data_IF_089355646522
#
_entry.id   IF_089355646522
#
_cell.length_a   1.000
_cell.length_b   1.000
_cell.length_c   1.000
_cell.angle_alpha   90.00
_cell.angle_beta   90.00
_cell.angle_gamma   90.00
#
_symmetry.space_group_name_H-M   'P 1'
#
loop_
_entity.id
_entity.type
_entity.pdbx_description
1 polymer ?
#
# COMPACT_ATOMS: atom_id res chain seq x y z
N UNK A 1 12.70 -26.74 -23.81
CA UNK A 1 12.00 -26.81 -22.49
C UNK A 1 12.80 -27.81 -22.08
N UNK A 2 13.13 -28.50 -20.82
CA UNK A 2 12.97 -29.33 -20.11
C UNK A 2 11.45 -30.11 -19.43
N UNK A 3 10.85 -31.69 -19.88
CA UNK A 3 9.35 -31.56 -19.67
C UNK A 3 9.67 -31.74 -18.14
N UNK A 4 8.07 -30.52 -18.00
CA UNK A 4 8.04 -30.16 -16.68
C UNK A 4 6.58 -30.81 -16.50
N UNK A 5 6.48 -32.02 -15.88
CA UNK A 5 5.06 -32.28 -14.80
C UNK A 5 3.84 -31.56 -15.16
N UNK A 6 2.63 -31.67 -15.27
CA UNK A 6 1.57 -30.57 -14.76
C UNK A 6 2.00 -30.83 -13.20
N UNK A 7 1.50 -29.66 -11.99
CA UNK A 7 1.48 -29.39 -10.87
C UNK A 7 0.11 -30.44 -10.54
N UNK A 8 0.28 -31.14 -9.66
CA UNK A 8 -0.68 -31.50 -9.04
C UNK A 8 -1.45 -30.34 -8.22
N UNK A 9 -3.01 -30.07 -8.49
CA UNK A 9 -3.37 -29.04 -7.65
C UNK A 9 -4.68 -29.91 -7.62
N UNK A 10 -5.23 -30.96 -7.04
CA UNK A 10 -6.41 -31.93 -6.95
C UNK A 10 -7.16 -30.98 -5.88
N UNK A 11 -6.31 -31.11 -4.49
CA UNK A 11 -6.93 -30.68 -3.38
C UNK A 11 -7.24 -29.07 -2.91
N UNK A 12 -6.22 -28.42 -3.72
CA UNK A 12 -6.48 -27.10 -4.17
C UNK A 12 -8.03 -26.68 -4.82
N UNK A 13 -8.19 -27.63 -5.71
CA UNK A 13 -9.77 -27.58 -6.39
C UNK A 13 -10.83 -27.96 -5.38
N UNK A 14 -10.46 -28.90 -4.58
CA UNK A 14 -11.65 -29.93 -3.72
C UNK A 14 -11.81 -28.29 -2.53
N UNK A 15 -10.70 -27.68 -1.87
CA UNK A 15 -10.44 -26.78 -1.15
C UNK A 15 -11.84 -25.63 -1.86
N UNK A 16 -11.35 -25.15 -3.13
CA UNK A 16 -11.90 -23.85 -3.98
C UNK A 16 -13.52 -24.37 -3.63
N UNK A 17 -14.10 -25.97 -4.35
CA UNK A 17 -15.62 -26.06 -4.45
C UNK A 17 -16.04 -25.98 -2.83
N UNK A 18 -15.57 -26.40 -1.64
CA UNK A 18 -15.98 -26.37 -0.77
C UNK A 18 -15.95 -24.71 -0.46
N UNK A 19 -15.33 -24.33 -0.72
CA UNK A 19 -14.79 -22.49 -0.32
C UNK A 19 -15.89 -22.18 -0.81
N UNK A 20 -16.42 -22.16 -2.45
CA UNK A 20 -17.71 -21.38 -2.60
C UNK A 20 -19.19 -21.80 -2.21
N UNK A 21 -19.33 -22.78 -1.30
CA UNK A 21 -20.17 -22.29 -0.50
C UNK A 21 -20.13 -22.04 0.85
N UNK A 22 -18.89 -21.41 1.14
CA UNK A 22 -18.57 -20.75 2.82
C UNK A 22 -18.25 -19.28 2.27
N UNK A 23 -17.94 -18.89 1.25
CA UNK A 23 -16.60 -17.65 1.11
C UNK A 23 -18.13 -17.47 -1.01
N UNK A 24 -18.32 -15.60 -0.39
CA UNK A 24 -18.88 -15.45 -2.03
C UNK A 24 -17.21 -15.23 -2.89
N UNK A 25 -17.69 -16.24 -3.83
CA UNK A 25 -16.79 -16.44 -5.19
C UNK A 25 -15.73 -17.33 -4.74
N UNK A 26 -15.67 -18.18 -3.78
CA UNK A 26 -14.61 -19.60 -3.15
C UNK A 26 -13.58 -18.52 -2.27
N UNK A 27 -13.49 -17.32 -2.78
CA UNK A 27 -11.76 -16.59 -2.60
C UNK A 27 -12.19 -15.27 -1.99
N UNK A 28 -11.14 -14.42 -1.64
CA UNK A 28 -11.87 -12.84 -1.34
C UNK A 28 -10.86 -11.86 -2.24
N UNK A 29 -11.23 -10.90 -2.88
CA UNK A 29 -10.84 -9.77 -3.48
C UNK A 29 -10.07 -9.61 -4.55
N UNK A 30 -8.85 -9.70 -4.91
CA UNK A 30 -7.33 -9.62 -5.35
C UNK A 30 -6.90 -11.01 -5.46
N UNK A 31 -7.27 -12.02 -4.59
CA UNK A 31 -6.74 -13.38 -4.56
C UNK A 31 -7.65 -14.59 -5.53
N UNK A 32 -8.33 -13.73 -6.36
CA UNK A 32 -9.39 -14.59 -7.04
C UNK A 32 -8.62 -15.76 -8.24
N UNK A 33 -8.97 -16.83 -8.65
CA UNK A 33 -8.52 -17.62 -9.36
C UNK A 33 -8.16 -17.30 -10.78
N UNK A 34 -9.16 -16.51 -11.46
CA UNK A 34 -8.96 -15.93 -12.98
C UNK A 34 -8.01 -14.74 -12.70
N UNK A 35 -7.23 -14.37 -12.02
CA UNK A 35 -5.92 -13.88 -12.05
C UNK A 35 -4.91 -14.73 -12.31
N UNK A 36 -4.99 -16.24 -12.81
CA UNK A 36 -4.01 -16.64 -12.84
C UNK A 36 -4.79 -18.33 -14.21
N UNK A 37 -3.74 -19.05 -14.85
CA UNK A 37 -4.42 -19.60 -15.32
C UNK A 37 -5.37 -20.55 -14.62
N UNK A 38 -6.38 -20.96 -15.01
CA UNK A 38 -7.54 -22.11 -14.34
C UNK A 38 -7.09 -23.44 -14.75
N UNK A 39 -7.22 -24.26 -13.82
CA UNK A 39 -6.67 -25.43 -13.93
C UNK A 39 -5.00 -26.21 -13.85
N UNK A 40 -4.43 -24.71 -13.83
CA UNK A 40 -2.68 -25.12 -14.02
C UNK A 40 -1.93 -24.20 -12.76
N UNK A 41 -2.57 -23.50 -11.88
CA UNK A 41 -2.31 -22.49 -11.17
C UNK A 41 -2.89 -23.18 -9.80
N UNK A 42 -2.14 -23.19 -8.41
CA UNK A 42 -3.16 -23.53 -6.72
C UNK A 42 -3.54 -22.23 -7.12
N UNK A 43 -4.80 -22.40 -5.65
CA UNK A 43 -5.30 -21.37 -5.47
C UNK A 43 -5.19 -21.57 -3.93
N UNK A 44 -4.96 -22.27 -3.06
CA UNK A 44 -4.68 -22.49 -1.71
C UNK A 44 -3.62 -22.94 -1.44
N UNK A 45 -3.06 -21.92 -0.81
CA UNK A 45 -1.55 -22.28 -0.11
C UNK A 45 -1.51 -22.59 1.17
N UNK A 46 -0.86 -23.68 1.72
CA UNK A 46 -0.13 -23.83 3.09
C UNK A 46 0.85 -23.29 4.17
N UNK A 47 1.92 -22.66 3.43
CA UNK A 47 2.95 -22.76 4.03
C UNK A 47 3.70 -21.49 3.00
N UNK A 48 4.75 -20.64 3.95
CA UNK A 48 5.60 -19.99 3.38
C UNK A 48 7.42 -19.49 4.20
N UNK A 49 8.40 -19.52 3.63
CA UNK A 49 9.53 -19.30 4.74
C UNK A 49 10.91 -18.67 3.50
N UNK A 50 10.89 -17.51 3.95
CA UNK A 50 12.00 -17.21 2.95
C UNK A 50 11.10 -15.87 1.67
N UNK A 51 11.55 -16.54 0.87
CA UNK A 51 11.18 -16.52 -0.68
C UNK A 51 10.13 -17.71 -1.27
N UNK A 52 9.84 -18.36 -0.46
CA UNK A 52 9.40 -19.42 -1.14
C UNK A 52 8.13 -20.13 -0.81
N UNK A 53 6.86 -20.39 -1.11
CA UNK A 53 5.51 -20.83 -0.77
C UNK A 53 4.97 -22.55 -1.20
N UNK A 54 4.84 -23.12 0.21
CA UNK A 54 4.29 -24.50 -0.83
C UNK A 54 2.83 -24.43 -0.75
N UNK A 55 1.60 -25.18 -1.95
CA UNK A 55 0.41 -25.29 -2.00
C UNK A 55 0.16 -26.44 -1.05
N UNK A 56 -1.17 -26.24 -0.66
CA UNK A 56 -2.09 -27.49 -0.30
C UNK A 56 -1.64 -28.86 -0.92
N UNK A 57 -1.30 -28.80 -2.15
CA UNK A 57 -0.93 -30.00 -2.68
C UNK A 57 0.85 -30.39 -2.86
N UNK A 58 1.71 -29.67 -1.84
CA UNK A 58 3.04 -29.87 -1.39
C UNK A 58 3.61 -28.97 -2.66
N UNK A 59 2.90 -28.30 -4.23
CA UNK A 59 4.57 -27.94 -4.72
C UNK A 59 4.87 -26.44 -4.30
N UNK A 60 6.07 -26.51 -4.65
CA UNK A 60 6.83 -25.12 -4.01
C UNK A 60 7.10 -24.27 -5.24
N UNK A 61 7.27 -23.00 -4.75
CA UNK A 61 7.52 -21.65 -5.79
C UNK A 61 8.56 -20.90 -5.10
N UNK A 62 9.00 -20.26 -5.99
CA UNK A 62 9.79 -18.97 -5.78
C UNK A 62 8.42 -17.86 -5.49
N UNK A 63 8.04 -17.02 -4.73
CA UNK A 63 7.27 -16.70 -5.12
C UNK A 63 8.10 -14.68 -5.26
N UNK A 64 7.49 -14.84 -6.61
CA UNK A 64 7.65 -13.36 -6.98
C UNK A 64 6.16 -11.92 -6.64
N UNK A 65 5.62 -12.43 -6.57
CA UNK A 65 4.64 -11.44 -5.90
C UNK A 65 4.29 -11.18 -4.64
N UNK A 66 5.37 -12.11 -3.98
CA UNK A 66 5.41 -11.47 -2.14
C UNK A 66 4.25 -11.29 -1.35
N UNK A 67 3.36 -11.96 -1.78
CA UNK A 67 1.71 -11.24 -0.88
C UNK A 67 1.27 -10.15 -1.81
N UNK A 68 1.25 -9.51 -2.77
CA UNK A 68 0.80 -8.36 -3.28
C UNK A 68 1.97 -7.12 -3.12
N UNK A 69 3.38 -7.26 -2.05
CA UNK A 69 4.08 -6.54 -1.78
C UNK A 69 4.42 -6.26 -0.37
N UNK A 70 3.87 -7.02 0.26
CA UNK A 70 4.08 -6.51 1.82
C UNK A 70 5.15 -7.49 2.67
N UNK A 71 5.54 -8.87 1.73
CA UNK A 71 6.45 -9.83 2.33
C UNK A 71 8.04 -8.74 1.57
N UNK A 72 8.90 -8.25 2.52
CA UNK A 72 9.48 -7.46 1.95
C UNK A 72 10.88 -8.07 1.96
N UNK A 73 11.18 -8.96 3.42
CA UNK A 73 12.14 -9.89 4.22
C UNK A 73 12.20 -10.98 3.86
N UNK A 74 10.60 -11.68 3.31
CA UNK A 74 10.42 -12.89 3.25
C UNK A 74 9.35 -13.54 4.17
N UNK A 75 9.01 -14.61 4.44
CA UNK A 75 7.91 -15.22 4.80
C UNK A 75 8.43 -15.59 5.96
N UNK A 76 7.89 -15.80 6.87
CA UNK A 76 8.46 -16.15 8.84
C UNK A 76 9.88 -15.37 8.91
N UNK A 77 9.83 -14.41 8.66
CA UNK A 77 11.55 -13.38 9.37
C UNK A 77 11.26 -13.35 10.56
N UNK A 78 12.03 -14.02 11.27
CA UNK A 78 12.48 -14.77 12.74
C UNK A 78 12.34 -13.52 13.38
N UNK A 79 13.33 -12.48 13.13
CA UNK A 79 13.94 -11.17 14.44
C UNK A 79 12.06 -10.23 13.75
N UNK A 80 11.45 -10.79 13.09
CA UNK A 80 10.28 -9.79 13.23
C UNK A 80 9.10 -10.58 14.21
N UNK A 81 8.97 -11.63 13.75
CA UNK A 81 8.00 -12.38 14.61
C UNK A 81 8.51 -12.91 15.83
N UNK A 82 9.67 -13.09 16.42
CA UNK A 82 9.80 -13.13 17.42
C UNK A 82 9.51 -11.99 18.58
N UNK A 83 10.20 -10.45 17.87
CA UNK A 83 9.75 -8.99 18.66
C UNK A 83 8.09 -9.35 18.87
N UNK A 84 7.36 -9.49 17.57
CA UNK A 84 5.78 -9.94 18.13
C UNK A 84 4.88 -10.47 19.08
N UNK A 85 5.56 -11.97 18.83
CA UNK A 85 5.22 -12.75 19.79
C UNK A 85 5.67 -12.60 21.09
N UNK A 86 6.63 -11.85 21.56
CA UNK A 86 7.45 -11.48 22.51
C UNK A 86 6.18 -10.48 23.36
N UNK A 87 5.94 -9.41 22.57
CA UNK A 87 5.47 -8.81 22.88
C UNK A 87 3.42 -9.23 23.23
N UNK A 88 2.91 -10.06 22.28
CA UNK A 88 2.27 -10.71 22.62
C UNK A 88 1.72 -11.93 23.85
N UNK A 89 2.76 -12.65 24.30
CA UNK A 89 3.04 -13.26 25.22
C UNK A 89 3.46 -12.70 26.54
N UNK A 90 4.69 -11.62 26.72
CA UNK A 90 4.90 -10.74 27.63
C UNK A 90 3.86 -9.82 28.20
N UNK A 91 3.39 -9.04 27.34
CA UNK A 91 2.48 -7.78 27.56
C UNK A 91 1.19 -7.57 27.55
N UNK A 92 0.90 -8.51 26.12
CA UNK A 92 -0.54 -8.38 25.30
C UNK A 92 -0.14 -6.88 24.41
N UNK A 93 -1.22 -6.98 23.72
CA UNK A 93 -1.15 -5.92 22.04
C UNK A 93 -2.59 -5.03 21.68
N UNK A 94 -3.36 -5.46 22.14
CA UNK A 94 -4.94 -4.88 22.38
C UNK A 94 -5.47 -4.31 23.65
N UNK A 95 -5.60 -3.55 23.86
CA UNK A 95 -5.50 -2.41 25.01
C UNK A 95 -6.48 -1.95 24.50
N UNK A 96 -7.36 -1.27 26.04
CA UNK A 96 -8.42 -0.09 25.84
C UNK A 96 -7.95 1.36 26.00
N UNK A 97 -6.15 1.63 26.26
CA UNK A 97 -5.19 2.73 25.94
C UNK A 97 -4.05 2.51 24.89
N UNK A 98 -3.75 3.48 24.42
CA UNK A 98 -2.78 3.65 23.35
C UNK A 98 -1.09 3.16 24.21
N UNK A 99 -0.27 2.35 23.34
CA UNK A 99 1.22 1.64 24.04
C UNK A 99 2.27 2.88 23.24
N UNK A 100 2.81 3.06 24.20
CA UNK A 100 4.08 4.13 23.71
C UNK A 100 4.74 3.72 21.94
N UNK A 101 4.61 2.15 21.38
CA UNK A 101 5.38 1.81 20.29
C UNK A 101 4.81 2.86 19.51
N UNK A 102 3.48 3.06 19.35
CA UNK A 102 3.05 4.22 18.59
C UNK A 102 4.47 5.55 18.14
N UNK A 103 4.48 5.89 19.01
CA UNK A 103 5.55 7.10 19.33
C UNK A 103 7.03 6.87 18.80
N UNK A 104 7.13 5.56 19.00
CA UNK A 104 8.53 5.01 18.52
C UNK A 104 8.41 5.28 17.01
N UNK A 105 7.40 4.13 16.29
CA UNK A 105 6.72 4.34 15.26
C UNK A 105 6.51 5.82 14.73
N UNK A 106 6.15 6.20 14.61
CA UNK A 106 5.82 7.34 13.77
C UNK A 106 6.97 8.32 14.24
N UNK A 107 8.39 8.33 15.57
CA UNK A 107 9.56 9.35 15.14
C UNK A 107 10.53 8.49 13.95
N UNK A 108 10.18 7.02 13.96
CA UNK A 108 11.11 6.55 12.81
C UNK A 108 10.39 6.55 11.11
N UNK A 109 9.20 6.76 11.32
CA UNK A 109 8.74 7.34 10.40
C UNK A 109 8.93 8.77 9.54
N UNK A 110 9.03 9.55 10.63
CA UNK A 110 9.73 10.98 10.61
C UNK A 110 11.21 10.97 10.50
N UNK A 111 12.03 9.86 10.51
CA UNK A 111 13.44 9.72 10.28
C UNK A 111 13.36 9.43 8.50
N UNK A 112 12.50 8.68 8.19
CA UNK A 112 12.63 8.15 7.01
C UNK A 112 11.73 8.54 6.23
N UNK A 113 10.85 8.85 6.37
CA UNK A 113 10.06 9.73 4.86
C UNK A 113 9.88 11.08 4.85
N UNK A 114 10.12 11.91 3.56
CA UNK A 114 10.56 13.07 3.73
C UNK A 114 9.68 13.98 4.32
N UNK A 115 8.17 13.69 3.94
CA UNK A 115 7.24 14.68 4.24
C UNK A 115 6.55 14.38 5.96
N UNK A 116 7.19 13.38 6.72
CA UNK A 116 6.30 13.14 8.12
C UNK A 116 6.94 14.08 8.84
N UNK A 117 5.97 15.02 9.06
CA UNK A 117 5.97 15.83 10.24
C UNK A 117 5.39 14.80 11.36
N UNK A 118 3.69 14.33 11.44
CA UNK A 118 2.48 14.06 12.13
C UNK A 118 2.40 12.85 11.25
N UNK A 119 2.02 11.41 11.59
CA UNK A 119 1.76 10.77 11.45
C UNK A 119 0.05 9.70 12.27
N UNK A 120 -1.04 9.58 11.43
CA UNK A 120 -2.02 8.32 12.17
C UNK A 120 -1.83 7.22 11.69
N UNK A 121 -1.98 6.27 12.43
CA UNK A 121 -2.00 4.97 11.87
C UNK A 121 -3.52 3.80 11.73
N UNK A 122 -3.66 3.18 10.85
CA UNK A 122 -4.67 2.21 10.51
C UNK A 122 -4.26 0.56 9.99
N UNK A 123 -5.50 0.20 9.64
CA UNK A 123 -4.85 -1.08 9.58
C UNK A 123 -4.91 -1.35 7.69
N UNK A 124 -5.48 -1.02 6.69
CA UNK A 124 -5.46 -1.89 5.30
C UNK A 124 -5.00 -0.19 4.89
N UNK A 125 -4.62 -0.40 3.55
CA UNK A 125 -4.37 0.83 2.70
C UNK A 125 -5.82 1.26 2.50
N UNK A 126 -6.60 1.12 1.69
CA UNK A 126 -8.11 1.80 2.15
C UNK A 126 -8.68 2.82 2.96
N UNK A 127 -8.32 2.65 3.73
CA UNK A 127 -8.57 2.91 5.70
C UNK A 127 -7.43 4.38 4.93
N UNK A 128 -6.01 4.15 4.96
CA UNK A 128 -5.40 5.53 4.94
C UNK A 128 -5.64 6.20 3.74
N UNK A 129 -5.75 6.03 2.70
CA UNK A 129 -6.27 6.52 1.28
C UNK A 129 -7.37 7.51 1.43
N UNK A 130 -8.45 6.48 2.06
CA UNK A 130 -9.88 7.61 2.45
C UNK A 130 -9.83 8.11 3.81
N UNK A 131 -8.56 8.27 4.38
CA UNK A 131 -8.81 9.15 5.92
C UNK A 131 -7.53 10.49 5.03
N UNK A 132 -6.59 10.07 4.00
CA UNK A 132 -5.64 11.19 3.67
C UNK A 132 -6.53 12.25 2.23
N UNK A 133 -7.20 11.62 1.99
CA UNK A 133 -8.82 12.06 1.21
C UNK A 133 -9.56 13.10 2.19
N UNK A 134 -10.02 12.37 3.37
CA UNK A 134 -10.69 13.25 4.47
C UNK A 134 -9.95 14.30 4.80
N UNK A 135 -8.85 13.80 5.18
CA UNK A 135 -7.94 15.08 6.04
C UNK A 135 -7.64 15.95 5.29
N UNK A 136 -7.61 16.01 3.69
CA UNK A 136 -7.74 16.97 2.74
C UNK A 136 -8.84 17.93 2.52
N UNK A 137 -9.83 17.46 2.53
CA UNK A 137 -11.35 17.72 2.38
C UNK A 137 -11.46 19.03 3.80
N UNK A 138 -10.88 18.33 4.76
CA UNK A 138 -10.76 19.28 5.84
C UNK A 138 -10.29 20.40 6.36
N UNK A 139 -8.96 19.83 5.74
CA UNK A 139 -8.08 21.11 5.91
C UNK A 139 -8.48 22.33 4.82
N UNK A 140 -8.72 22.01 3.75
CA UNK A 140 -8.63 23.18 2.37
C UNK A 140 -9.86 23.72 2.49
N UNK A 141 -11.05 23.03 3.16
CA UNK A 141 -12.76 23.05 3.00
C UNK A 141 -13.73 22.92 1.58
N UNK A 142 -12.75 21.77 0.56
CA UNK A 142 -12.87 21.61 -0.76
C UNK A 142 -13.57 19.90 -1.01
N UNK A 143 -13.91 20.22 -1.94
CA UNK A 143 -14.99 18.58 -2.22
C UNK A 143 -14.18 17.74 -2.96
N UNK A 144 -13.20 18.73 -4.15
CA UNK A 144 -13.17 18.06 -5.56
C UNK A 144 -11.66 16.90 -5.45
N UNK A 145 -11.29 15.73 -5.94
CA UNK A 145 -9.89 14.97 -6.00
C UNK A 145 -10.23 14.74 -7.07
N UNK A 146 -8.68 14.90 -7.74
CA UNK A 146 -8.11 14.40 -8.38
C UNK A 146 -7.32 13.32 -8.35
N UNK A 147 -7.69 12.20 -8.86
CA UNK A 147 -6.97 10.64 -9.01
C UNK A 147 -6.25 10.05 -9.75
N UNK A 148 -4.80 9.57 -9.46
CA UNK A 148 -4.39 8.66 -10.31
C UNK A 148 -3.68 7.59 -10.23
N UNK A 149 -4.31 5.95 -10.65
CA UNK A 149 -3.52 5.04 -9.89
C UNK A 149 -5.06 4.61 -9.11
N UNK A 150 -4.68 3.13 -8.85
CA UNK A 150 -5.45 2.40 -7.78
C UNK A 150 -5.36 2.68 -6.48
N UNK A 151 -6.30 3.19 -5.49
CA UNK A 151 -6.28 3.41 -4.11
C UNK A 151 -7.05 2.69 -3.23
N UNK A 152 -7.74 1.57 -3.30
CA UNK A 152 -8.25 0.57 -2.68
C UNK A 152 -9.72 0.75 -3.10
N UNK A 153 -10.48 -0.14 -2.49
CA UNK A 153 -12.14 -0.35 -2.37
C UNK A 153 -12.95 0.44 -1.80
N UNK A 154 -12.82 1.70 -1.21
CA UNK A 154 -13.63 2.57 -0.68
C UNK A 154 -14.56 3.03 -1.72
N UNK A 155 -15.83 3.81 -1.41
CA UNK A 155 -17.28 4.35 -2.50
C UNK A 155 -16.04 5.08 -3.14
N UNK A 156 -15.19 6.30 -2.79
CA UNK A 156 -14.94 7.00 -4.13
C UNK A 156 -13.38 6.57 -4.73
N UNK A 157 -12.94 5.16 -4.47
CA UNK A 157 -11.59 4.85 -5.09
C UNK A 157 -12.48 3.89 -5.77
N UNK A 158 -13.17 2.63 -5.35
CA UNK A 158 -13.21 1.76 -6.21
C UNK A 158 -13.88 1.76 -7.48
N UNK A 159 -13.28 0.81 -8.52
CA UNK A 159 -13.61 0.85 -10.32
C UNK A 159 -14.71 -0.09 -9.97
N UNK A 160 -15.05 -1.57 -9.61
CA UNK A 160 -16.05 -1.63 -9.35
C UNK A 160 -17.34 -0.73 -8.64
N UNK A 161 -18.22 0.16 -8.77
CA UNK A 161 -19.04 0.74 -8.15
C UNK A 161 -20.55 -0.22 -7.71
N UNK A 162 -20.59 -1.25 -8.05
CA UNK A 162 -21.81 -2.32 -7.60
C UNK A 162 -22.05 -1.81 -6.30
N UNK A 163 -23.39 -1.13 -5.55
CA UNK A 163 -23.53 -0.67 -4.02
C UNK A 163 -23.06 0.82 -3.84
N UNK A 164 -22.59 1.48 -5.13
CA UNK A 164 -21.97 2.62 -4.27
C UNK A 164 -23.17 3.76 -5.23
N UNK A 165 -23.70 4.83 -4.26
CA UNK A 165 -24.28 5.68 -5.03
C UNK A 165 -23.42 7.07 -5.34
N UNK A 166 -23.80 7.28 -6.70
CA UNK A 166 -22.98 8.30 -7.75
C UNK A 166 -22.78 9.39 -6.90
N UNK A 167 -23.46 10.10 -5.63
CA UNK A 167 -22.95 11.18 -4.75
C UNK A 167 -21.47 10.59 -3.95
N UNK A 168 -21.22 9.92 -3.65
CA UNK A 168 -19.88 9.25 -3.23
C UNK A 168 -18.64 9.40 -4.23
N UNK A 169 -18.82 9.92 -5.53
CA UNK A 169 -17.48 9.73 -6.57
C UNK A 169 -17.86 10.25 -7.53
N UNK A 170 -18.99 11.19 -7.62
CA UNK A 170 -19.05 12.09 -8.61
C UNK A 170 -17.69 13.72 -8.81
N UNK A 171 -17.69 13.83 -7.10
CA UNK A 171 -16.54 15.03 -7.14
C UNK A 171 -14.82 14.07 -7.25
N UNK A 172 -14.75 12.90 -7.88
CA UNK A 172 -13.46 12.39 -7.99
C UNK A 172 -13.57 12.39 -9.62
N UNK A 173 -12.35 13.09 -9.80
CA UNK A 173 -11.88 13.13 -11.31
C UNK A 173 -10.41 12.24 -11.65
N UNK A 174 -10.69 11.40 -12.40
CA UNK A 174 -9.47 11.00 -13.07
C UNK A 174 -7.76 11.52 -13.98
N UNK A 175 -7.17 11.48 -14.01
CA UNK A 175 -6.11 11.86 -14.85
C UNK A 175 -5.30 10.74 -15.09
N UNK A 176 -3.97 10.63 -16.21
CA UNK A 176 -3.73 9.26 -16.53
C UNK A 176 -1.97 9.76 -16.07
N UNK A 177 -1.77 8.76 -15.91
CA UNK A 177 -0.09 8.73 -15.55
C UNK A 177 0.56 9.11 -16.65
N UNK A 178 1.85 9.83 -16.38
CA UNK A 178 2.51 10.67 -17.04
C UNK A 178 1.92 11.65 -18.03
N UNK A 179 0.82 12.21 -17.85
CA UNK A 179 0.14 13.04 -19.01
C UNK A 179 -0.15 14.05 -18.08
N UNK A 180 0.63 14.99 -18.09
CA UNK A 180 0.01 16.44 -17.32
C UNK A 180 -0.71 17.11 -17.59
N UNK A 181 -0.80 17.32 -18.90
CA UNK A 181 -1.99 18.02 -19.81
C UNK A 181 -3.36 17.58 -19.37
N UNK A 182 -3.43 16.31 -18.95
CA UNK A 182 -4.87 15.56 -18.47
C UNK A 182 -5.25 16.24 -17.37
N UNK A 183 -4.10 16.61 -16.27
CA UNK A 183 -4.63 17.14 -14.86
C UNK A 183 -4.42 18.35 -15.02
N UNK A 184 -3.81 19.06 -15.87
CA UNK A 184 -3.86 21.11 -16.15
C UNK A 184 -5.44 21.37 -16.61
N UNK A 185 -5.93 20.05 -17.54
CA UNK A 185 -7.20 20.43 -17.94
C UNK A 185 -8.23 20.31 -16.51
N UNK A 186 -7.98 19.16 -16.22
CA UNK A 186 -9.17 19.46 -15.17
C UNK A 186 -8.86 20.27 -13.90
N UNK A 187 -7.57 20.42 -13.35
CA UNK A 187 -7.19 21.63 -12.58
C UNK A 187 -7.81 23.47 -13.17
N UNK A 188 -7.91 23.21 -14.53
CA UNK A 188 -8.09 24.61 -15.33
C UNK A 188 -9.23 24.80 -15.11
N UNK A 189 -10.58 23.85 -15.19
CA UNK A 189 -11.81 23.70 -14.70
C UNK A 189 -12.34 23.40 -13.19
N UNK A 190 -11.24 22.59 -12.74
CA UNK A 190 -11.88 21.99 -11.05
C UNK A 190 -11.47 22.41 -9.94
N UNK A 191 -10.05 23.40 -10.15
CA UNK A 191 -9.12 23.62 -9.27
C UNK A 191 -9.36 24.29 -8.16
N UNK A 192 -9.97 25.12 -8.12
CA UNK A 192 -10.30 26.59 -7.12
C UNK A 192 -11.68 25.47 -6.07
N UNK A 193 -11.85 24.07 -6.77
CA UNK A 193 -13.06 23.08 -5.80
C UNK A 193 -12.03 22.18 -5.39
N UNK A 194 -10.92 21.74 -5.72
CA UNK A 194 -9.98 20.94 -5.63
C UNK A 194 -9.33 20.56 -4.32
N UNK A 195 -9.68 19.83 -3.41
CA UNK A 195 -9.17 19.28 -2.08
C UNK A 195 -7.75 18.72 -2.03
N UNK A 196 -7.60 17.57 -3.18
CA UNK A 196 -6.67 16.81 -3.01
C UNK A 196 -6.17 15.99 -4.20
N UNK A 197 -4.92 16.21 -5.10
CA UNK A 197 -4.21 15.45 -5.59
C UNK A 197 -3.71 14.23 -5.13
N UNK A 198 -4.81 12.65 -5.31
CA UNK A 198 -4.37 11.39 -4.97
C UNK A 198 -3.56 10.61 -5.93
N UNK A 199 -2.13 10.02 -5.46
CA UNK A 199 -1.90 9.83 -7.01
C UNK A 199 -0.99 8.74 -6.24
N UNK A 200 -0.77 7.66 -7.48
CA UNK A 200 0.54 6.73 -6.85
C UNK A 200 2.14 6.98 -7.39
N UNK A 201 2.97 7.16 -6.96
CA UNK A 201 4.02 7.72 -7.32
C UNK A 201 4.97 7.33 -8.38
N UNK A 202 4.60 5.54 -8.32
CA UNK A 202 5.12 4.94 -9.74
C UNK A 202 3.83 4.13 -10.35
N UNK A 203 3.80 4.39 -11.42
CA UNK A 203 2.78 3.88 -12.34
C UNK A 203 2.69 2.36 -12.23
N UNK A 204 1.77 1.92 -11.64
CA UNK A 204 1.68 0.20 -11.41
C UNK A 204 -0.25 -0.22 -11.88
N UNK A 205 -0.30 0.11 -13.16
CA UNK A 205 -1.32 -0.56 -14.09
C UNK A 205 -1.63 -1.94 -13.95
N UNK A 206 -3.09 -2.66 -13.47
CA UNK A 206 -3.48 -3.60 -13.92
C UNK A 206 -2.67 -3.84 -15.81
N UNK A 207 -2.44 -5.20 -15.45
CA UNK A 207 -2.48 -5.75 -17.11
C UNK A 207 -1.76 -5.04 -18.24
N UNK A 208 -0.83 -4.14 -17.32
CA UNK A 208 0.03 -3.17 -18.44
C UNK A 208 0.93 -3.19 -17.83
N UNK A 209 2.08 -2.46 -18.61
CA UNK A 209 3.39 -2.28 -18.04
C UNK A 209 3.58 -1.39 -16.96
N UNK A 210 4.84 -1.58 -16.43
CA UNK A 210 5.08 -0.84 -14.65
C UNK A 210 5.22 1.05 -15.46
N UNK A 211 5.47 1.65 -15.24
CA UNK A 211 5.27 2.50 -15.55
C UNK A 211 6.24 4.07 -14.49
N UNK A 212 7.80 4.16 -15.03
CA UNK A 212 8.22 5.30 -14.13
C UNK A 212 7.80 6.59 -14.59
N UNK A 213 8.06 7.50 -13.84
CA UNK A 213 7.90 9.00 -14.13
C UNK A 213 8.58 9.18 -15.07
N UNK A 214 7.91 10.09 -16.15
CA UNK A 214 8.91 10.98 -17.22
C UNK A 214 9.22 12.31 -16.31
N UNK A 215 10.34 12.75 -16.98
CA UNK A 215 11.18 13.85 -16.65
C UNK A 215 9.94 14.74 -16.45
N UNK A 216 9.92 15.38 -15.65
CA UNK A 216 9.21 16.45 -14.74
C UNK A 216 7.80 16.53 -14.84
N UNK A 217 7.13 14.92 -14.68
CA UNK A 217 6.05 14.90 -14.66
C UNK A 217 5.56 14.94 -12.95
N UNK A 218 6.43 14.62 -12.06
CA UNK A 218 5.47 14.60 -10.84
C UNK A 218 6.17 15.99 -10.28
N UNK A 219 7.29 16.81 -10.81
CA UNK A 219 7.56 18.09 -10.78
C UNK A 219 6.39 19.28 -10.74
N UNK A 220 5.37 18.87 -11.90
CA UNK A 220 4.67 19.28 -12.77
C UNK A 220 3.67 19.18 -12.02
N UNK A 221 2.78 18.03 -11.39
CA UNK A 221 2.15 17.81 -10.63
C UNK A 221 2.24 18.24 -9.01
N UNK A 222 3.71 18.30 -8.61
CA UNK A 222 3.41 19.34 -7.62
C UNK A 222 3.01 20.82 -8.29
N UNK A 223 3.82 21.41 -9.31
CA UNK A 223 3.77 23.05 -9.05
C UNK A 223 1.94 22.95 -9.59
N UNK A 224 1.29 22.15 -10.29
CA UNK A 224 0.08 22.32 -10.33
C UNK A 224 -0.69 22.31 -8.97
N UNK A 225 -0.62 21.04 -8.09
CA UNK A 225 -1.27 21.20 -7.04
C UNK A 225 -0.63 22.44 -6.04
N UNK A 226 0.56 23.19 -6.03
CA UNK A 226 0.68 24.61 -5.14
C UNK A 226 0.09 25.64 -5.73
N UNK A 227 -0.10 25.77 -7.08
CA UNK A 227 -1.01 26.64 -7.99
C UNK A 227 -2.36 26.68 -7.22
N UNK A 228 -2.70 25.95 -7.49
CA UNK A 228 -4.31 25.64 -6.55
C UNK A 228 -4.12 25.64 -5.19
N UNK A 229 -3.68 25.34 -4.72
CA UNK A 229 -3.72 24.97 -3.20
C UNK A 229 -4.71 24.03 -2.93
N UNK A 230 -4.17 22.47 -3.67
CA UNK A 230 -4.37 21.30 -3.22
C UNK A 230 -3.40 20.84 -2.40
N UNK A 231 -3.86 19.38 -1.89
CA UNK A 231 -3.23 19.16 -1.00
C UNK A 231 -2.68 17.76 -2.08
N UNK A 232 -1.39 18.12 -2.05
CA UNK A 232 -0.78 16.37 -3.07
C UNK A 232 -0.47 15.17 -1.87
N UNK A 233 -1.11 14.37 -2.75
CA UNK A 233 -1.24 13.29 -1.77
C UNK A 233 -0.87 11.85 -2.08
N UNK A 234 0.81 11.22 -1.97
CA UNK A 234 0.92 10.00 -2.58
C UNK A 234 0.61 9.22 -2.28
N UNK A 235 0.00 8.04 -2.94
CA UNK A 235 -0.04 6.53 -2.24
C UNK A 235 0.92 5.52 -2.74
N UNK A 236 1.88 5.81 -1.55
CA UNK A 236 2.95 5.17 -1.38
C UNK A 236 2.94 3.42 -0.77
N UNK A 237 1.46 3.15 -0.95
CA UNK A 237 1.11 1.81 0.03
C UNK A 237 1.70 0.60 -1.32
N UNK A 238 2.76 0.68 -2.46
CA UNK A 238 3.12 -0.09 -2.99
C UNK A 238 4.91 0.22 -2.95
N UNK A 239 4.93 1.13 -2.72
CA UNK A 239 6.43 2.30 -2.97
C UNK A 239 7.07 2.37 -1.91
N UNK A 240 6.63 2.81 -1.05
CA UNK A 240 7.21 3.07 0.44
C UNK A 240 8.11 1.88 0.60
N UNK A 241 9.12 1.79 1.63
CA UNK A 241 10.12 0.52 1.90
C UNK A 241 10.51 -0.10 0.56
N UNK A 242 10.41 -0.08 -0.56
CA UNK A 242 10.53 -0.56 -1.85
C UNK A 242 11.50 -0.49 -2.67
N UNK A 243 11.22 1.00 -2.94
CA UNK A 243 11.84 1.55 -4.20
C UNK A 243 13.08 2.37 -2.97
N UNK A 244 13.08 3.09 -2.03
CA UNK A 244 14.01 3.13 -1.27
C UNK A 244 13.22 3.31 -0.15
N UNK A 245 14.40 3.46 1.10
CA UNK A 245 13.73 4.22 2.60
C UNK A 245 12.55 4.97 2.70
N UNK A 246 13.09 6.24 2.13
CA UNK A 246 12.29 7.52 1.95
C UNK A 246 11.18 7.25 1.16
N UNK A 247 10.70 6.30 0.31
CA UNK A 247 9.69 5.88 -0.87
C UNK A 247 10.03 6.61 -2.14
N UNK A 248 9.21 6.49 -3.00
CA UNK A 248 9.17 7.33 -4.31
C UNK A 248 9.72 8.93 -4.22
N UNK A 249 9.00 9.53 -3.20
CA UNK A 249 8.90 10.82 -2.86
C UNK A 249 10.56 11.43 -2.58
N UNK A 250 11.52 9.80 -1.61
CA UNK A 250 13.32 9.92 -2.24
C UNK A 250 13.64 9.60 -3.15
N UNK A 251 13.02 8.90 -3.71
CA UNK A 251 13.62 8.33 -4.72
C UNK A 251 13.66 9.43 -6.33
N UNK A 252 12.77 9.92 -6.17
CA UNK A 252 12.55 11.48 -7.31
C UNK A 252 12.11 12.35 -6.96
N UNK A 253 12.75 12.78 -5.94
CA UNK A 253 12.98 14.21 -5.18
C UNK A 253 11.79 15.10 -4.67
N UNK A 254 10.96 14.23 -4.79
CA UNK A 254 9.25 15.72 -5.28
C UNK A 254 8.63 15.18 -3.86
N UNK A 255 8.28 16.04 -2.76
CA UNK A 255 8.03 15.56 -1.54
C UNK A 255 6.43 16.40 -1.74
N UNK A 256 5.50 14.91 -1.28
CA UNK A 256 4.46 15.24 -0.87
C UNK A 256 3.27 16.08 0.14
N UNK A 257 2.30 16.32 0.09
CA UNK A 257 2.24 16.95 1.73
C UNK A 257 1.36 16.15 2.35
N UNK A 258 0.88 15.02 1.99
CA UNK A 258 0.69 13.49 2.53
C UNK A 258 1.41 12.61 1.82
N UNK A 259 1.49 11.41 2.52
CA UNK A 259 2.08 10.04 2.26
C UNK A 259 0.91 8.88 2.36
N UNK A 260 0.42 7.74 1.85
CA UNK A 260 -0.22 6.73 2.78
C UNK A 260 1.09 5.66 2.52
N UNK A 261 1.23 4.78 3.92
CA UNK A 261 2.07 4.06 3.60
C UNK A 261 1.52 2.71 4.02
N UNK A 262 2.59 1.59 4.31
CA UNK A 262 1.79 -0.08 4.63
C UNK A 262 2.46 -0.81 3.82
N UNK A 263 2.06 -1.98 3.76
CA UNK A 263 2.81 -3.58 3.02
C UNK A 263 4.11 -3.48 3.69
N UNK A 264 5.16 -3.17 2.72
CA UNK A 264 6.20 -3.31 2.98
C UNK A 264 6.92 -2.97 4.40
N UNK A 265 6.25 -2.24 5.15
CA UNK A 265 6.10 -1.10 6.95
C UNK A 265 6.42 -2.36 7.58
N UNK A 266 5.78 -3.99 7.23
CA UNK A 266 5.88 -4.30 8.73
C UNK A 266 5.77 -5.99 7.85
N UNK A 267 6.47 -6.05 7.01
CA UNK A 267 6.50 -7.65 6.37
C UNK A 267 5.37 -8.64 6.58
N UNK A 268 3.91 -8.15 6.27
CA UNK A 268 2.85 -8.54 6.18
C UNK A 268 1.80 -8.39 7.37
N UNK A 269 2.70 -7.43 8.45
CA UNK A 269 1.36 -7.53 9.38
C UNK A 269 0.45 -6.53 9.20
N UNK A 270 -0.63 -6.39 9.82
CA UNK A 270 -1.73 -5.16 9.23
C UNK A 270 -1.37 -3.88 9.74
N UNK A 271 -1.03 -3.52 8.99
CA UNK A 271 -1.02 -1.47 9.34
C UNK A 271 -0.40 -0.75 8.04
N UNK A 272 -1.71 0.21 8.48
CA UNK A 272 -0.84 1.22 7.31
C UNK A 272 -0.72 2.70 8.05
N UNK A 273 -0.40 3.67 7.52
CA UNK A 273 -0.56 5.03 7.56
C UNK A 273 -1.05 6.02 6.73
N UNK A 274 -0.88 7.20 7.27
CA UNK A 274 -0.92 8.51 6.74
C UNK A 274 -0.07 9.21 7.37
N UNK A 275 1.07 9.65 6.71
CA UNK A 275 1.96 11.05 7.07
C UNK A 275 2.23 12.13 6.38
N UNK A 276 2.44 13.21 6.68
CA UNK A 276 2.60 14.54 6.10
C UNK A 276 2.73 15.54 7.43
N UNK A 277 2.77 16.71 6.77
CA UNK A 277 2.87 18.24 6.87
C UNK A 277 1.81 18.25 8.48
N UNK A 278 2.43 19.50 9.39
CA UNK A 278 1.92 19.24 10.67
C UNK A 278 0.86 20.12 10.26
N UNK A 279 0.37 21.60 9.55
CA UNK A 279 -0.20 21.92 9.08
C UNK A 279 -1.79 21.28 8.63
N UNK A 280 -1.06 20.80 7.38
CA UNK A 280 -2.48 19.53 6.82
C UNK A 280 -3.10 18.56 7.85
N UNK A 281 -2.20 17.80 8.75
CA UNK A 281 -2.41 16.60 9.36
C UNK A 281 -3.21 16.98 10.38
N UNK A 282 -2.86 18.04 10.91
CA UNK A 282 -3.59 18.59 12.63
C UNK A 282 -5.61 18.44 12.16
N UNK A 283 -6.11 18.68 10.85
CA UNK A 283 -6.89 18.83 10.51
C UNK A 283 -7.76 17.32 11.20
N UNK A 284 -6.93 16.40 10.92
CA UNK A 284 -7.80 15.13 11.79
C UNK A 284 -8.07 15.10 12.97
N UNK A 285 -7.32 15.84 13.71
CA UNK A 285 -7.43 15.80 15.14
C UNK A 285 -8.59 17.22 15.53
N UNK A 286 -8.61 18.39 14.26
CA UNK A 286 -9.25 19.30 14.65
C UNK A 286 -10.86 19.07 14.11
N UNK A 287 -11.05 18.30 13.12
CA UNK A 287 -12.35 18.35 12.15
C UNK A 287 -12.68 17.08 11.96
N UNK A 288 -12.13 15.82 12.21
CA UNK A 288 -12.43 14.83 12.04
C UNK A 288 -12.38 13.82 13.39
N UNK A 289 -13.50 12.63 12.63
CA UNK A 289 -13.27 11.45 13.71
C UNK A 289 -13.66 10.47 13.09
N UNK A 290 -11.64 9.68 13.13
CA UNK A 290 -10.77 8.78 12.11
C UNK A 290 -10.54 7.92 13.32
N UNK A 291 -11.44 6.36 13.65
CA UNK A 291 -11.18 5.85 14.90
C UNK A 291 -11.83 4.42 14.28
N UNK A 292 -10.98 3.23 14.73
CA UNK A 292 -11.48 1.73 14.54
C UNK A 292 -11.07 0.91 15.93
N UNK A 293 -11.66 -0.04 16.44
CA UNK A 293 -11.31 -0.51 18.21
C UNK A 293 -9.87 -0.96 17.81
N UNK A 294 -9.25 -1.21 16.46
CA UNK A 294 -8.04 -2.12 16.34
C UNK A 294 -6.69 -1.62 15.94
N UNK A 295 -7.27 0.29 15.11
CA UNK A 295 -6.16 1.20 14.84
C UNK A 295 -4.67 1.25 16.34
N UNK A 296 -5.14 1.11 17.24
CA UNK A 296 -4.14 1.03 18.67
C UNK A 296 -3.28 -0.41 18.68
N UNK A 297 -3.85 -1.04 18.24
CA UNK A 297 -3.00 -2.70 18.21
C UNK A 297 -1.41 -2.72 18.13
N UNK A 298 -0.48 -3.20 19.13
CA UNK A 298 0.65 -2.76 19.07
C UNK A 298 1.15 -3.77 18.26
N UNK A 299 0.77 -5.11 17.79
CA UNK A 299 1.49 -6.35 16.71
C UNK A 299 1.84 -5.66 15.78
N UNK A 300 0.98 -4.61 15.02
CA UNK A 300 1.51 -3.93 13.83
C UNK A 300 2.95 -3.09 14.08
N UNK A 301 2.90 -2.29 15.09
CA UNK A 301 3.71 -1.23 15.16
C UNK A 301 4.98 -2.05 15.70
N UNK A 302 5.20 -2.49 16.54
CA UNK A 302 6.44 -3.86 16.89
C UNK A 302 6.81 -4.60 15.11
N UNK A 303 6.16 -5.10 14.81
CA UNK A 303 6.64 -5.87 13.52
C UNK A 303 7.06 -4.53 12.30
N UNK A 304 6.39 -3.31 12.40
CA UNK A 304 6.56 -2.32 11.48
C UNK A 304 8.22 -2.05 12.34
N UNK A 305 8.49 -1.79 13.36
CA UNK A 305 9.94 -0.92 14.02
C UNK A 305 10.78 -1.84 13.73
N UNK A 306 10.65 -3.30 14.22
CA UNK A 306 11.42 -4.57 13.62
C UNK A 306 11.85 -4.15 11.91
N UNK A 307 11.16 -4.49 10.86
CA UNK A 307 10.82 -4.66 10.21
C UNK A 307 11.79 -3.52 9.09
N UNK A 308 11.59 -2.08 9.90
CA UNK A 308 12.40 -0.46 9.33
C UNK A 308 13.70 -0.67 9.38
N UNK A 309 14.09 -1.53 11.27
CA UNK A 309 15.36 -1.68 11.66
C UNK A 309 15.98 -2.56 10.54
N UNK A 310 15.54 -3.81 9.97
CA UNK A 310 16.37 -4.93 9.40
C UNK A 310 16.73 -4.30 8.00
N UNK A 311 15.57 -3.59 7.76
CA UNK A 311 15.73 -2.84 6.32
C UNK A 311 16.48 -1.61 6.04
N UNK A 312 16.98 -1.04 6.81
CA UNK A 312 18.35 -0.04 6.95
C UNK A 312 19.64 -0.95 7.60
N UNK A 313 20.12 -1.68 8.75
CA UNK A 313 20.94 -2.20 9.15
C UNK A 313 21.36 -2.88 7.90
N UNK A 314 20.40 -4.06 7.19
CA UNK A 314 21.10 -5.18 6.12
C UNK A 314 21.31 -4.32 5.40
N UNK A 315 20.90 -3.26 4.49
CA UNK A 315 20.54 -2.94 3.59
C UNK A 315 19.33 -3.36 2.44
N UNK A 316 18.64 -3.86 3.12
CA UNK A 316 17.97 -4.86 1.84
C UNK A 316 17.35 -4.38 0.81
N UNK A 317 16.72 -2.98 0.55
CA UNK A 317 16.28 -2.23 -0.33
C UNK A 317 17.20 -2.58 -1.42
N UNK A 318 18.91 -2.24 -1.14
CA UNK A 318 19.60 -2.19 -2.29
C UNK A 318 20.15 -3.69 -2.80
N UNK A 319 19.57 -4.39 -1.56
CA UNK A 319 19.67 -6.01 -2.25
C UNK A 319 18.71 -6.56 -3.27
N UNK A 320 17.43 -5.82 -2.88
CA UNK A 320 16.11 -6.35 -4.38
C UNK A 320 16.47 -5.76 -5.54
N UNK A 321 17.35 -4.39 -5.41
CA UNK A 321 17.46 -3.70 -6.81
C UNK A 321 18.47 -4.60 -7.11
N UNK A 322 19.51 -4.72 -6.69
CA UNK A 322 20.80 -5.86 -7.40
C UNK A 322 19.85 -7.03 -7.60
N UNK A 323 19.40 -7.81 -7.18
CA UNK A 323 18.56 -9.40 -7.09
C UNK A 323 17.62 -8.79 -8.77
N UNK A 324 16.85 -8.15 -8.86
CA UNK A 324 15.71 -7.70 -9.47
C UNK A 324 16.30 -7.64 -10.62
N UNK A 325 17.30 -6.13 -10.58
CA UNK A 325 18.63 -6.18 -12.45
C UNK A 325 19.06 -7.06 -12.63
N UNK A 326 19.86 -8.44 -11.68
CA UNK A 326 20.15 -9.16 -12.58
C UNK A 326 19.32 -10.22 -12.72
N UNK A 327 17.92 -10.39 -12.24
CA UNK A 327 17.05 -11.30 -13.39
C UNK A 327 16.49 -10.78 -13.98
N UNK A 328 16.72 -9.49 -15.00
CA UNK A 328 15.93 -9.05 -15.55
C UNK A 328 16.80 -8.95 -16.89
N UNK A 329 18.38 -8.92 -16.38
CA UNK A 329 19.67 -9.13 -17.29
C UNK A 329 19.38 -10.85 -17.65
N UNK A 330 18.92 -11.58 -17.04
CA UNK A 330 19.30 -12.97 -17.69
C UNK A 330 18.23 -13.29 -17.88
N UNK A 331 16.65 -13.33 -17.86
CA UNK A 331 15.28 -13.25 -18.63
C UNK A 331 15.19 -12.54 -19.66
N UNK A 332 15.75 -11.19 -19.75
CA UNK A 332 15.50 -10.41 -21.32
C UNK A 332 16.59 -11.49 -22.20
#
# INVERSE_FOLDING_TARGET
>A
MKEVGKLNITRSLELFEEAKQLVPGGVLGARKPGDFIQGEYPIFMESGKGGRITDVDGNEFIDFLAGYGPIILGYREEEVDDAVFKQIREKGFCFTLTQRYQNELAKKLRELVPCAELTIFLKTGSDATTAAVRIARAYTNRIKVMRCGYHGWHDWSVEMKGGVPKKLYEDVYEFHYNNLDSLEQLMTEHGNETAAIMMTPFGHPLHAKMQEPAPGFLEGVRAIANKYGAVLAFDEIRTNFRLSMGGAQQLYGVTPDLSVLGKGMANGYAISAVTGKTDVMMAAAQKLFISSTFFPNSDGYIAGLKTLEILERDNVIASIWEKGNRFLTKVQ
#
